data_IF_520696419109
#
_entry.id   IF_520696419109
#
_cell.length_a   1.000
_cell.length_b   1.000
_cell.length_c   1.000
_cell.angle_alpha   90.00
_cell.angle_beta   90.00
_cell.angle_gamma   90.00
#
_symmetry.space_group_name_H-M   'P 1'
#
loop_
_entity.id
_entity.type
_entity.pdbx_description
1 polymer ?
#
# COMPACT_ATOMS: atom_id res chain seq x y z
N UNK A 1 -8.90 28.86 -12.45
CA UNK A 1 -9.65 27.91 -11.14
C UNK A 1 -9.43 26.54 -12.42
N UNK A 2 -8.14 25.64 -11.65
CA UNK A 2 -8.30 24.71 -12.40
C UNK A 2 -9.21 24.06 -12.34
N UNK A 3 -10.11 23.57 -13.32
CA UNK A 3 -10.90 22.56 -13.04
C UNK A 3 -10.34 20.83 -12.75
N UNK A 4 -10.89 20.23 -11.34
CA UNK A 4 -10.43 19.66 -11.29
C UNK A 4 -10.40 18.37 -12.37
N UNK A 5 -9.82 17.81 -12.30
CA UNK A 5 -9.37 16.74 -13.45
C UNK A 5 -9.63 15.17 -13.29
N UNK A 6 -11.22 14.63 -13.89
CA UNK A 6 -12.09 13.72 -13.62
C UNK A 6 -11.56 12.53 -14.54
N UNK A 7 -11.54 11.69 -13.62
CA UNK A 7 -10.84 10.05 -13.82
C UNK A 7 -11.68 9.50 -14.61
N UNK A 8 -12.14 8.17 -15.77
CA UNK A 8 -13.20 7.49 -15.62
C UNK A 8 -13.44 6.54 -14.53
N UNK A 9 -12.01 5.90 -14.28
CA UNK A 9 -12.12 4.70 -13.68
C UNK A 9 -11.37 4.82 -12.47
N UNK A 10 -11.20 4.79 -11.24
CA UNK A 10 -10.00 3.84 -10.51
C UNK A 10 -9.62 3.51 -9.95
N UNK A 11 -8.38 2.10 -10.43
CA UNK A 11 -7.76 1.08 -10.14
C UNK A 11 -6.76 0.96 -9.13
N UNK A 12 -7.29 0.33 -8.09
CA UNK A 12 -6.38 0.63 -6.75
C UNK A 12 -5.69 -0.80 -6.53
N UNK A 13 -4.24 -1.20 -6.74
CA UNK A 13 -3.66 -2.13 -6.28
C UNK A 13 -2.54 -2.22 -5.51
N UNK A 14 -2.51 -3.12 -4.35
CA UNK A 14 -1.44 -3.30 -3.38
C UNK A 14 -0.49 -4.20 -3.63
N UNK A 15 0.57 -4.61 -2.46
CA UNK A 15 1.59 -5.31 -2.60
C UNK A 15 2.08 -6.03 -3.78
N UNK A 16 2.56 -5.48 -4.71
CA UNK A 16 3.58 -6.08 -5.78
C UNK A 16 4.22 -6.98 -5.48
N UNK A 17 5.29 -6.24 -4.30
CA UNK A 17 6.02 -7.98 -3.96
C UNK A 17 7.03 -7.81 -5.29
N UNK A 18 7.41 -7.29 -6.47
CA UNK A 18 8.20 -7.53 -7.70
C UNK A 18 7.55 -8.70 -8.43
N UNK A 19 6.08 -9.11 -8.20
CA UNK A 19 5.18 -9.94 -9.24
C UNK A 19 5.08 -8.80 -10.23
N UNK A 20 5.69 -8.70 -11.05
CA UNK A 20 5.68 -7.71 -12.47
C UNK A 20 4.71 -8.43 -13.39
N UNK A 21 4.88 -9.56 -14.06
CA UNK A 21 3.78 -10.65 -14.67
C UNK A 21 2.44 -10.52 -14.45
N UNK A 22 2.33 -10.63 -13.32
CA UNK A 22 0.65 -10.41 -12.63
C UNK A 22 0.55 -9.14 -12.40
N UNK A 23 1.31 -8.12 -12.66
CA UNK A 23 1.55 -6.88 -12.65
C UNK A 23 0.69 -6.42 -13.94
N UNK A 24 1.57 -6.96 -14.69
CA UNK A 24 0.75 -6.69 -16.26
C UNK A 24 -0.23 -7.09 -16.49
N UNK A 25 -0.30 -8.44 -16.38
CA UNK A 25 -1.70 -9.32 -15.94
C UNK A 25 -2.79 -8.48 -15.71
N UNK A 26 -2.50 -7.93 -14.42
CA UNK A 26 -4.15 -6.95 -14.35
C UNK A 26 -4.24 -6.11 -14.71
N UNK A 27 -3.02 -5.27 -15.39
CA UNK A 27 -3.45 -4.17 -16.05
C UNK A 27 -3.98 -4.11 -17.33
N UNK A 28 -3.76 -5.71 -18.12
CA UNK A 28 -4.32 -6.41 -19.24
C UNK A 28 -5.68 -6.74 -19.20
N UNK A 29 -6.21 -7.53 -18.01
CA UNK A 29 -7.19 -8.00 -17.11
C UNK A 29 -8.37 -6.69 -16.90
N UNK A 30 -7.96 -5.50 -16.53
CA UNK A 30 -8.68 -4.68 -15.96
C UNK A 30 -9.08 -3.56 -17.11
N UNK A 31 -8.17 -3.67 -18.45
CA UNK A 31 -8.11 -3.06 -19.64
C UNK A 31 -7.37 -1.40 -19.61
N UNK A 32 -6.57 -1.62 -18.08
CA UNK A 32 -6.25 -0.07 -17.86
C UNK A 32 -5.18 0.52 -19.42
N UNK A 33 -5.60 2.09 -19.12
CA UNK A 33 -5.35 2.65 -20.63
C UNK A 33 -5.38 4.39 -19.93
N UNK A 34 -4.43 4.69 -19.78
CA UNK A 34 -3.96 6.04 -19.63
C UNK A 34 -4.70 7.07 -20.58
N UNK A 35 -4.56 7.09 -21.84
CA UNK A 35 -5.59 7.95 -23.04
C UNK A 35 -7.09 7.45 -22.80
N UNK A 36 -7.59 6.28 -21.71
CA UNK A 36 -9.33 6.34 -21.85
C UNK A 36 -9.23 7.02 -20.51
N UNK A 37 -8.36 7.71 -19.87
CA UNK A 37 -8.49 8.31 -19.06
C UNK A 37 -8.72 7.41 -17.34
N UNK A 38 -8.00 6.46 -17.55
CA UNK A 38 -8.09 5.41 -15.98
C UNK A 38 -6.82 6.14 -15.25
N UNK A 39 -7.49 6.29 -13.72
CA UNK A 39 -6.28 6.24 -12.79
C UNK A 39 -5.78 5.16 -12.38
N UNK A 40 -4.47 5.48 -12.03
CA UNK A 40 -3.49 4.04 -11.00
C UNK A 40 -3.50 4.41 -10.01
N UNK A 41 -3.77 3.92 -8.94
CA UNK A 41 -3.41 3.54 -7.93
C UNK A 41 -2.66 2.93 -7.01
N UNK A 42 -1.51 2.58 -6.24
CA UNK A 42 -0.52 1.85 -5.80
C UNK A 42 -0.33 1.72 -4.39
N UNK A 43 -0.61 0.69 -3.43
CA UNK A 43 -0.79 0.97 -2.54
C UNK A 43 0.36 0.84 -1.57
N UNK A 44 1.65 0.37 -2.31
CA UNK A 44 3.12 0.51 -1.44
C UNK A 44 3.52 -1.05 -1.85
N UNK A 45 4.28 -1.57 -0.87
CA UNK A 45 5.15 -2.77 -1.03
C UNK A 45 5.30 -3.14 -2.40
N UNK A 46 6.14 -2.92 -3.37
CA UNK A 46 6.14 -2.62 -4.63
C UNK A 46 7.25 -3.65 -4.87
N UNK A 47 8.06 -3.60 -3.48
CA UNK A 47 9.73 -4.15 -3.99
C UNK A 47 9.55 -5.72 -2.69
N UNK A 48 10.63 -5.98 -2.76
CA UNK A 48 11.40 -7.56 -2.02
C UNK A 48 10.17 -8.99 -2.28
N UNK A 49 10.31 -9.57 -2.12
CA UNK A 49 9.86 -11.43 -2.19
C UNK A 49 9.69 -11.83 -3.67
N UNK A 50 9.19 -11.24 -4.55
CA UNK A 50 9.30 -11.30 -5.71
C UNK A 50 10.31 -10.89 -6.87
N UNK A 51 10.36 -11.45 -8.24
CA UNK A 51 11.79 -11.40 -9.14
C UNK A 51 12.04 -9.93 -9.53
N UNK A 52 11.27 -9.44 -9.59
CA UNK A 52 11.25 -8.21 -10.47
C UNK A 52 11.04 -7.15 -9.48
N UNK A 53 11.38 -6.53 -8.39
CA UNK A 53 11.72 -5.16 -7.82
C UNK A 53 11.61 -4.25 -8.73
N UNK A 54 12.70 -4.19 -9.09
CA UNK A 54 13.23 -2.82 -9.91
C UNK A 54 12.34 -2.61 -11.44
N UNK A 55 12.00 -3.54 -12.27
CA UNK A 55 10.96 -3.84 -13.25
C UNK A 55 9.45 -3.00 -12.66
N UNK A 56 9.09 -3.35 -11.19
CA UNK A 56 7.66 -3.02 -11.17
C UNK A 56 7.59 -1.19 -11.06
N UNK A 57 8.86 -1.24 -9.66
CA UNK A 57 9.11 0.96 -9.73
C UNK A 57 9.47 1.40 -10.97
N UNK A 58 9.87 0.99 -11.96
CA UNK A 58 10.32 1.60 -13.11
C UNK A 58 9.05 1.51 -13.85
N UNK A 59 8.50 0.60 -14.35
CA UNK A 59 7.02 1.09 -14.65
C UNK A 59 5.85 1.40 -14.41
N UNK A 60 6.32 2.10 -12.79
CA UNK A 60 5.38 2.34 -12.32
C UNK A 60 5.75 4.08 -12.55
N UNK A 61 6.85 4.33 -11.95
CA UNK A 61 7.15 5.70 -12.76
C UNK A 61 7.27 6.09 -13.97
N UNK A 62 7.04 5.13 -15.06
CA UNK A 62 7.26 5.54 -16.64
C UNK A 62 5.76 6.00 -16.92
N UNK A 63 4.65 4.62 -16.31
CA UNK A 63 3.58 5.29 -16.63
C UNK A 63 2.98 6.74 -15.79
N UNK A 64 3.76 7.20 -14.52
CA UNK A 64 3.64 8.27 -14.38
C UNK A 64 3.90 9.71 -14.80
N UNK A 65 5.08 9.46 -15.73
CA UNK A 65 5.59 10.33 -16.34
C UNK A 65 4.53 10.56 -17.90
N UNK A 66 4.32 9.29 -18.65
CA UNK A 66 3.71 9.54 -19.68
C UNK A 66 1.99 9.48 -19.10
N UNK A 67 1.28 9.56 -17.92
CA UNK A 67 0.20 10.19 -17.53
C UNK A 67 0.10 11.74 -17.36
N UNK A 68 -0.94 12.25 -17.00
CA UNK A 68 -1.14 13.53 -16.39
C UNK A 68 -1.10 13.60 -14.99
N UNK A 69 -1.18 14.44 -14.35
CA UNK A 69 -1.03 15.01 -12.82
C UNK A 69 -1.90 14.48 -12.22
N UNK A 70 -1.76 13.53 -11.50
CA UNK A 70 -2.72 13.06 -10.53
C UNK A 70 -3.56 11.49 -11.24
N UNK A 71 -2.78 11.03 -12.17
CA UNK A 71 -3.41 9.66 -12.95
C UNK A 71 -2.53 8.25 -12.39
N UNK A 72 -1.39 8.62 -12.64
CA UNK A 72 -1.11 7.75 -11.70
C UNK A 72 -0.53 7.75 -10.08
N UNK A 73 -0.75 7.50 -9.36
CA UNK A 73 -0.72 7.69 -8.27
C UNK A 73 0.15 6.54 -7.12
N UNK A 74 0.93 6.30 -6.31
CA UNK A 74 1.64 5.32 -4.98
C UNK A 74 1.80 6.08 -4.28
N UNK A 75 1.55 5.01 -2.95
CA UNK A 75 2.00 5.44 -1.36
C UNK A 75 2.98 4.67 -1.11
N UNK A 76 3.76 4.93 -0.28
CA UNK A 76 5.18 4.29 0.31
C UNK A 76 4.71 2.41 1.35
N UNK A 77 4.80 1.41 1.17
CA UNK A 77 4.69 0.59 1.88
C UNK A 77 6.30 0.03 2.94
N UNK A 78 6.35 -0.73 3.42
CA UNK A 78 6.88 -1.05 4.62
C UNK A 78 8.46 -1.70 3.91
N UNK A 79 7.79 -2.38 2.73
CA UNK A 79 9.44 -3.13 2.05
C UNK A 79 9.61 -1.57 1.86
N UNK A 80 9.53 -1.01 0.47
CA UNK A 80 9.95 0.35 -0.10
C UNK A 80 10.36 1.58 1.06
N UNK A 81 9.59 1.70 2.18
CA UNK A 81 10.63 2.21 3.17
C UNK A 81 11.77 1.87 4.11
N UNK A 82 12.19 0.73 3.74
CA UNK A 82 13.05 -0.23 4.50
C UNK A 82 14.16 0.13 3.27
N UNK A 83 13.90 0.27 2.22
CA UNK A 83 15.32 0.50 1.04
C UNK A 83 15.54 2.04 1.19
N UNK A 84 14.49 3.19 1.11
CA UNK A 84 14.42 4.64 1.23
C UNK A 84 15.43 4.72 2.54
N UNK A 85 15.34 4.10 3.69
CA UNK A 85 15.81 4.70 5.25
C UNK A 85 17.21 3.83 5.14
N UNK A 86 17.76 2.53 4.15
CA UNK A 86 18.88 2.33 4.39
C UNK A 86 19.98 2.75 3.27
N UNK A 87 19.42 3.35 2.43
CA UNK A 87 20.02 4.61 1.13
C UNK A 87 20.01 5.65 1.78
N UNK A 88 19.11 6.22 2.55
CA UNK A 88 19.76 7.52 2.95
C UNK A 88 20.84 7.37 4.24
N UNK A 89 21.33 6.19 5.08
CA UNK A 89 21.75 5.93 5.71
C UNK A 89 23.32 5.92 5.01
N UNK A 90 23.21 5.16 4.08
CA UNK A 90 24.46 4.95 2.85
C UNK A 90 25.15 5.81 2.18
N UNK A 91 24.21 6.96 1.97
CA UNK A 91 23.80 8.04 1.67
C UNK A 91 25.31 8.86 2.57
N UNK A 92 24.22 9.07 3.71
CA UNK A 92 25.36 9.48 5.29
C UNK A 92 27.18 9.55 5.07
N UNK A 93 26.90 7.69 5.25
CA UNK A 93 28.27 6.89 4.82
C UNK A 93 29.25 7.18 3.87
N UNK A 94 28.51 8.25 3.03
CA UNK A 94 29.44 8.64 2.09
C UNK A 94 29.99 10.01 2.57
N UNK A 95 29.33 10.80 2.91
CA UNK A 95 29.25 11.72 3.57
C UNK A 95 30.16 12.26 4.70
N UNK A 96 30.35 11.35 5.21
CA UNK A 96 30.40 11.19 6.85
C UNK A 96 31.48 9.75 6.95
N UNK A 97 32.90 9.72 6.58
CA UNK A 97 33.20 8.66 6.61
C UNK A 97 33.39 7.76 8.17
N UNK A 98 33.37 8.75 8.78
CA UNK A 98 33.27 7.90 10.61
C UNK A 98 31.89 7.32 10.41
N UNK A 99 30.87 7.95 9.66
CA UNK A 99 29.68 7.17 10.17
C UNK A 99 29.31 5.36 9.88
N UNK A 100 28.36 5.14 10.49
CA UNK A 100 28.06 2.91 9.76
C UNK A 100 27.04 3.16 9.73
N UNK A 101 26.44 2.39 8.67
CA UNK A 101 25.09 2.68 8.48
C UNK A 101 24.82 1.70 9.81
N UNK A 102 23.69 1.97 10.55
CA UNK A 102 23.05 1.02 11.43
C UNK A 102 21.58 -0.11 10.81
N UNK A 103 21.50 -0.08 9.70
CA UNK A 103 20.99 -1.01 9.20
C UNK A 103 21.73 -2.10 8.47
N UNK A 104 21.41 -3.63 8.36
CA UNK A 104 21.75 -4.59 7.54
C UNK A 104 20.60 -5.10 6.57
N UNK A 105 21.11 -5.32 5.31
CA UNK A 105 20.12 -5.79 4.75
C UNK A 105 20.76 -7.41 4.66
N UNK A 106 20.15 -8.47 4.43
CA UNK A 106 20.33 -9.69 4.16
C UNK A 106 21.30 -9.92 2.47
N UNK A 107 21.63 -11.20 2.34
CA UNK A 107 21.92 -11.42 0.63
C UNK A 107 21.05 -10.84 -0.52
N UNK A 108 19.18 -11.27 -0.31
CA UNK A 108 18.06 -11.31 -1.34
C UNK A 108 17.76 -9.61 -0.87
N UNK A 109 17.73 -8.95 0.02
CA UNK A 109 17.68 -7.93 0.23
C UNK A 109 18.83 -6.80 -0.32
N UNK A 110 19.93 -7.27 -0.28
CA UNK A 110 21.12 -6.58 -1.03
C UNK A 110 21.04 -6.53 -2.86
N UNK A 111 20.73 -7.81 -3.16
CA UNK A 111 20.77 -7.94 -4.49
C UNK A 111 19.44 -6.78 -5.15
N UNK A 112 18.04 -6.51 -4.08
CA UNK A 112 17.08 -6.01 -4.76
C UNK A 112 17.55 -4.17 -4.34
N UNK A 113 18.26 -4.00 -3.59
CA UNK A 113 18.75 -2.77 -2.87
C UNK A 113 19.45 -2.26 -4.92
N UNK A 114 20.34 -3.34 -4.71
CA UNK A 114 21.37 -2.75 -5.89
C UNK A 114 20.66 -3.07 -7.49
N UNK A 115 19.38 -3.79 -7.55
CA UNK A 115 18.81 -3.07 -8.71
C UNK A 115 18.24 -2.32 -8.88
N UNK A 116 17.73 -1.60 -7.75
CA UNK A 116 16.77 -0.06 -7.91
C UNK A 116 17.49 0.99 -8.39
N UNK A 117 17.91 1.85 -9.02
CA UNK A 117 18.49 2.95 -9.48
C UNK A 117 18.44 3.64 -8.61
N UNK A 118 19.14 5.34 -8.56
CA UNK A 118 19.28 6.04 -7.97
C UNK A 118 18.05 6.67 -8.10
N UNK A 119 17.60 7.22 -9.20
CA UNK A 119 16.36 7.96 -9.30
C UNK A 119 14.98 7.04 -8.32
N UNK A 120 15.24 5.61 -8.65
CA UNK A 120 14.07 4.90 -8.04
C UNK A 120 13.77 4.76 -6.90
N UNK A 121 15.22 5.22 -6.21
CA UNK A 121 15.27 5.37 -5.08
C UNK A 121 14.82 6.44 -4.19
N UNK A 122 15.08 7.68 -4.87
CA UNK A 122 14.27 9.07 -4.84
C UNK A 122 13.29 9.01 -5.07
N UNK A 123 12.40 8.55 -6.17
CA UNK A 123 11.03 8.07 -5.75
C UNK A 123 10.43 7.52 -5.48
N UNK A 124 11.11 6.57 -4.95
CA UNK A 124 10.12 5.75 -3.20
C UNK A 124 10.26 6.46 -2.00
N UNK A 125 10.88 7.52 -2.24
CA UNK A 125 11.40 8.49 -0.88
C UNK A 125 10.55 9.56 -1.06
N UNK A 126 10.16 10.02 -2.24
CA UNK A 126 8.98 10.71 -2.37
C UNK A 126 7.44 10.51 -1.82
N UNK A 127 7.19 9.53 -2.06
CA UNK A 127 6.03 8.54 -1.80
C UNK A 127 5.42 9.54 -0.31
N UNK A 128 3.85 9.52 -0.56
CA UNK A 128 3.69 9.81 0.59
C UNK A 128 2.97 8.63 1.37
N UNK A 129 2.50 8.52 2.44
CA UNK A 129 2.32 7.70 3.62
C UNK A 129 0.63 7.20 3.24
N UNK A 130 -0.36 8.01 2.54
CA UNK A 130 -1.26 7.84 2.70
C UNK A 130 -2.29 9.06 1.29
N UNK A 131 -3.28 8.41 0.64
CA UNK A 131 -3.90 9.43 -0.32
C UNK A 131 -5.45 9.50 0.01
N UNK A 132 -5.75 10.51 0.29
CA UNK A 132 -7.73 10.65 0.12
C UNK A 132 -8.35 11.08 -1.11
N UNK A 133 -9.53 10.30 -1.67
CA UNK A 133 -10.30 10.62 -2.52
C UNK A 133 -11.58 11.21 -2.22
N UNK A 134 -11.48 12.49 -2.57
CA UNK A 134 -13.05 12.73 -1.42
C UNK A 134 -13.93 12.37 -2.48
N UNK A 135 -13.89 12.53 -3.95
CA UNK A 135 -14.86 11.83 -4.70
C UNK A 135 -15.81 10.53 -4.07
N UNK A 136 -15.14 9.80 -3.79
CA UNK A 136 -15.23 8.29 -3.24
C UNK A 136 -15.61 8.18 -1.84
N UNK A 137 -15.00 9.02 -0.80
CA UNK A 137 -14.91 9.34 0.57
C UNK A 137 -14.13 8.06 0.83
N UNK A 138 -13.08 8.21 0.22
CA UNK A 138 -12.11 7.19 0.06
C UNK A 138 -10.49 7.56 0.97
N UNK A 139 -10.15 6.84 1.73
CA UNK A 139 -8.66 7.15 2.12
C UNK A 139 -7.92 5.71 1.84
N UNK A 140 -7.08 6.18 1.05
CA UNK A 140 -5.71 4.80 0.73
C UNK A 140 -4.34 4.65 1.53
N UNK A 141 -4.02 3.90 2.54
CA UNK A 141 -3.20 3.57 3.39
C UNK A 141 -2.02 2.07 3.07
N UNK A 142 -1.26 2.26 3.44
CA UNK A 142 -0.43 0.46 3.20
C UNK A 142 -0.87 -0.33 4.14
N UNK A 143 -0.21 0.03 5.57
CA UNK A 143 -1.20 -1.23 6.32
C UNK A 143 -2.55 -0.71 7.43
N UNK A 144 -2.65 0.58 7.95
CA UNK A 144 -3.59 0.97 8.53
C UNK A 144 -3.21 2.27 9.26
N UNK A 145 -3.69 2.31 10.46
CA UNK A 145 -3.39 3.56 11.38
C UNK A 145 -4.15 3.36 13.10
N UNK A 146 -4.00 4.02 13.86
CA UNK A 146 -4.38 3.44 15.25
C UNK A 146 -6.25 4.32 15.26
N UNK A 147 -6.41 2.89 15.06
CA UNK A 147 -8.40 3.09 15.10
C UNK A 147 -8.84 3.82 16.23
N UNK A 148 -7.69 4.37 17.05
CA UNK A 148 -9.00 4.86 18.58
C UNK A 148 -9.45 6.37 18.26
N UNK A 149 -10.33 6.84 19.13
CA UNK A 149 -11.31 8.41 19.07
C UNK A 149 -11.45 8.69 17.58
N UNK A 150 -12.21 7.20 16.95
CA UNK A 150 -12.74 7.88 15.84
C UNK A 150 -14.48 7.56 15.88
N UNK A 151 -15.33 8.22 15.13
CA UNK A 151 -16.28 8.20 15.21
C UNK A 151 -17.26 8.78 13.79
N UNK A 152 -18.69 7.36 13.95
CA UNK A 152 -18.68 8.08 12.20
C UNK A 152 -19.78 9.50 12.22
N UNK A 153 -19.58 10.00 13.30
CA UNK A 153 -20.38 11.47 13.72
C UNK A 153 -19.51 12.57 13.61
N UNK A 154 -17.86 12.24 13.16
CA UNK A 154 -17.01 13.39 12.66
C UNK A 154 -17.38 13.43 11.33
N UNK A 155 -17.10 14.68 10.87
CA UNK A 155 -17.06 15.30 9.11
C UNK A 155 -15.41 14.12 8.69
N UNK A 156 -16.31 13.52 7.43
CA UNK A 156 -14.94 13.26 6.74
C UNK A 156 -13.57 14.04 6.85
N UNK A 157 -13.51 15.37 6.73
CA UNK A 157 -12.05 16.21 7.14
C UNK A 157 -11.38 15.88 8.56
N UNK A 158 -12.11 15.83 9.33
CA UNK A 158 -11.94 15.20 10.88
C UNK A 158 -11.17 13.99 10.68
N UNK A 159 -11.64 13.17 10.49
CA UNK A 159 -11.03 11.99 10.18
C UNK A 159 -9.87 11.77 9.45
N UNK A 160 -9.72 12.36 8.19
CA UNK A 160 -8.97 12.21 7.11
C UNK A 160 -7.85 12.68 8.21
N UNK A 161 -7.81 14.07 8.38
CA UNK A 161 -6.53 15.01 9.15
C UNK A 161 -6.65 13.89 10.56
N UNK A 162 -6.86 13.67 10.98
CA UNK A 162 -6.73 12.70 12.16
C UNK A 162 -5.52 11.90 11.82
N UNK A 163 -6.07 10.86 10.64
CA UNK A 163 -5.14 9.87 10.44
C UNK A 163 -4.04 10.62 9.96
N UNK A 164 -3.83 10.84 9.01
CA UNK A 164 -3.10 11.49 8.48
C UNK A 164 -1.69 12.30 9.28
N UNK A 165 -2.41 12.92 10.46
CA UNK A 165 -1.32 13.23 11.36
C UNK A 165 -0.45 12.62 12.33
N UNK A 166 -1.16 10.83 11.90
CA UNK A 166 -0.56 9.57 12.99
C UNK A 166 1.27 9.53 12.17
N UNK A 167 2.04 9.08 12.89
CA UNK A 167 3.02 9.01 12.63
C UNK A 167 3.53 7.98 10.98
N UNK A 168 3.93 8.65 10.07
CA UNK A 168 4.14 7.58 8.85
C UNK A 168 4.33 6.53 9.10
N UNK A 169 5.54 6.05 10.18
CA UNK A 169 5.37 4.85 10.46
C UNK A 169 4.56 3.77 11.20
N UNK A 170 3.37 4.30 11.62
CA UNK A 170 1.93 3.65 11.65
C UNK A 170 1.26 3.07 10.74
N UNK A 171 1.32 4.23 9.64
CA UNK A 171 0.64 3.56 8.20
C UNK A 171 1.26 2.83 7.55
N UNK A 172 2.34 2.31 7.83
CA UNK A 172 3.44 0.98 7.09
C UNK A 172 2.85 0.01 7.57
N UNK A 173 2.54 0.11 9.11
CA UNK A 173 2.62 -1.28 9.95
C UNK A 173 1.39 -1.93 10.51
N UNK A 174 0.91 -1.12 10.44
CA UNK A 174 -0.59 -1.50 11.48
C UNK A 174 -1.60 -2.55 11.04
N UNK A 175 -1.40 -3.21 11.91
CA UNK A 175 -2.18 -4.45 11.83
C UNK A 175 -3.31 -5.07 12.74
N UNK A 176 -2.72 -5.30 14.29
CA UNK A 176 -3.02 -5.90 15.56
C UNK A 176 -2.77 -4.48 16.74
N UNK A 177 -4.32 -4.30 17.72
CA UNK A 177 -3.97 -3.82 18.73
C UNK A 177 -4.61 -4.04 19.79
N UNK A 178 -3.49 -4.19 21.32
CA UNK A 178 -4.30 -4.42 22.21
C UNK A 178 -5.37 -3.25 22.78
N UNK A 179 -6.56 -4.02 22.94
CA UNK A 179 -7.52 -2.81 23.15
C UNK A 179 -8.10 -2.11 24.37
N UNK A 180 -7.38 -2.85 24.82
CA UNK A 180 -7.35 -2.00 27.20
C UNK A 180 -5.95 -1.29 26.98
N UNK A 181 -5.17 -1.12 26.06
CA UNK A 181 -4.22 -0.58 26.29
C UNK A 181 -3.69 0.55 25.28
N UNK A 182 -4.51 0.48 24.32
CA UNK A 182 -4.47 1.08 22.57
C UNK A 182 -3.26 1.11 22.13
N UNK A 183 -2.48 -0.26 22.32
CA UNK A 183 -1.27 -0.11 21.52
C UNK A 183 -0.99 -1.15 20.61
N UNK A 184 -0.08 -0.79 19.71
CA UNK A 184 0.23 -1.84 18.23
C UNK A 184 1.04 -3.08 19.03
N UNK A 185 0.46 -4.14 18.53
CA UNK A 185 1.48 -4.77 18.76
C UNK A 185 2.05 -6.01 17.52
N UNK A 186 2.82 -6.25 17.57
CA UNK A 186 3.41 -7.30 16.80
C UNK A 186 3.21 -8.57 16.45
N UNK A 187 2.90 -9.15 15.20
CA UNK A 187 3.03 -10.52 15.29
C UNK A 187 3.91 -11.85 15.47
N UNK A 188 3.63 -12.68 16.32
CA UNK A 188 4.49 -13.50 16.70
C UNK A 188 5.35 -13.92 15.34
N UNK A 189 6.60 -14.94 15.61
CA UNK A 189 7.15 -16.37 14.70
C UNK A 189 6.26 -16.51 13.61
N UNK A 190 4.87 -17.47 14.12
CA UNK A 190 3.98 -18.13 13.45
C UNK A 190 2.80 -16.99 12.95
N UNK A 191 3.40 -15.83 12.99
CA UNK A 191 2.12 -14.95 12.38
C UNK A 191 0.81 -14.47 12.72
N UNK A 192 0.95 -15.24 14.11
CA UNK A 192 -0.33 -14.88 14.43
C UNK A 192 -0.62 -13.51 15.60
N UNK A 193 -1.70 -13.16 16.07
CA UNK A 193 -1.53 -12.19 16.45
C UNK A 193 -1.82 -12.23 17.57
N UNK A 194 -1.41 -11.62 18.79
CA UNK A 194 -1.01 -11.59 20.23
C UNK A 194 -2.48 -12.10 20.67
N UNK A 195 -2.97 -12.94 21.75
CA UNK A 195 -4.61 -13.40 22.76
C UNK A 195 -4.99 -12.24 22.99
N UNK A 196 -6.37 -11.75 23.02
CA UNK A 196 -6.54 -10.45 23.30
C UNK A 196 -6.92 -9.10 22.58
N UNK A 197 -6.15 -9.05 21.10
CA UNK A 197 -5.57 -8.21 20.05
C UNK A 197 -6.77 -8.08 18.89
N UNK A 198 -7.23 -7.01 18.50
CA UNK A 198 -7.83 -7.15 17.32
C UNK A 198 -7.39 -6.45 15.81
N UNK A 199 -7.56 -6.54 14.93
CA UNK A 199 -7.29 -5.86 14.12
C UNK A 199 -7.94 -4.71 13.81
N UNK A 200 -7.14 -3.66 13.41
CA UNK A 200 -7.45 -2.44 13.83
C UNK A 200 -8.75 -1.67 12.92
N UNK A 201 -9.16 -2.75 11.68
CA UNK A 201 -9.99 -2.81 11.00
C UNK A 201 -12.28 -2.89 12.02
N UNK A 202 -11.39 -4.15 12.75
CA UNK A 202 -12.29 -4.36 14.07
C UNK A 202 -12.85 -3.24 14.74
N UNK A 203 -12.08 -2.38 15.21
CA UNK A 203 -11.99 -1.16 15.74
C UNK A 203 -12.67 0.09 15.78
N UNK A 204 -12.06 0.56 14.41
CA UNK A 204 -12.27 1.77 13.40
C UNK A 204 -13.44 1.98 13.58
N UNK A 205 -13.98 3.10 13.75
CA UNK A 205 -15.52 3.31 13.25
C UNK A 205 -15.31 4.97 13.25
N UNK A 206 -15.15 5.35 11.97
CA UNK A 206 -15.28 6.62 11.52
C UNK A 206 -15.73 6.84 10.41
N UNK A 207 -15.27 7.91 9.47
CA UNK A 207 -16.52 8.27 8.60
C UNK A 207 -15.85 8.50 7.37
N UNK A 208 -14.70 7.68 7.09
CA UNK A 208 -14.23 7.61 5.68
C UNK A 208 -13.83 6.34 5.42
N UNK A 209 -14.30 5.28 4.06
CA UNK A 209 -13.76 4.59 3.41
C UNK A 209 -12.42 4.25 3.71
N UNK A 210 -12.22 2.79 4.25
CA UNK A 210 -10.44 2.65 3.46
C UNK A 210 -10.10 1.34 2.75
N UNK A 211 -9.09 1.76 1.93
CA UNK A 211 -8.26 1.03 1.02
C UNK A 211 -7.17 0.91 1.72
N UNK A 212 -6.70 -0.74 1.87
CA UNK A 212 -5.31 -0.96 2.68
C UNK A 212 -5.06 -2.30 1.84
N UNK A 213 -3.50 -2.66 2.13
CA UNK A 213 -2.80 -4.19 2.02
C UNK A 213 -1.78 -4.40 2.79
N UNK A 214 -0.85 -4.88 3.05
CA UNK A 214 -0.23 -5.22 3.81
C UNK A 214 0.19 -6.65 4.73
N UNK A 215 -1.51 -6.97 5.09
CA UNK A 215 -1.67 -7.90 5.75
C UNK A 215 -2.96 -9.08 5.19
N UNK A 216 -2.53 -10.09 4.60
CA UNK A 216 -2.71 -11.20 4.08
C UNK A 216 -4.32 -11.66 4.72
N UNK A 217 -5.28 -11.32 4.48
CA UNK A 217 -6.61 -12.20 5.53
C UNK A 217 -6.72 -13.28 4.66
N UNK A 218 -6.67 -13.07 3.71
CA UNK A 218 -6.76 -14.79 2.59
C UNK A 218 -6.59 -14.56 1.79
N UNK A 219 -6.07 -15.63 0.71
CA UNK A 219 -5.71 -15.75 -0.47
C UNK A 219 -6.24 -15.71 -1.46
N UNK A 220 -7.32 -15.65 -1.22
CA UNK A 220 -8.91 -16.04 -2.09
C UNK A 220 -9.34 -14.58 -2.48
N UNK A 221 -9.73 -14.30 -1.54
CA UNK A 221 -10.80 -12.77 -1.66
C UNK A 221 -10.17 -11.66 -0.65
N UNK A 222 -10.56 -10.54 -1.11
CA UNK A 222 -10.33 -9.08 -0.22
C UNK A 222 -10.85 -9.36 0.66
N UNK A 223 -10.41 -8.43 1.84
CA UNK A 223 -10.98 -8.79 3.46
C UNK A 223 -11.73 -7.63 3.49
N UNK A 224 -13.32 -7.79 3.48
CA UNK A 224 -13.76 -6.72 3.75
C UNK A 224 -14.77 -6.10 4.85
N UNK A 225 -14.94 -5.64 5.42
CA UNK A 225 -15.43 -5.10 6.78
C UNK A 225 -16.30 -3.88 6.77
N UNK A 226 -17.58 -4.09 6.18
CA UNK A 226 -19.00 -3.32 6.56
C UNK A 226 -18.95 -2.64 7.68
N UNK A 227 -19.46 -1.09 7.67
CA UNK A 227 -20.30 -1.26 9.07
C UNK A 227 -21.71 -0.27 8.87
N UNK A 228 -22.56 -0.89 10.18
CA UNK A 228 -23.54 -0.04 9.98
C UNK A 228 -23.88 1.28 9.50
N UNK A 229 -22.82 1.87 9.67
CA UNK A 229 -22.77 3.59 9.22
C UNK A 229 -22.94 3.78 7.83
N UNK A 230 -22.72 2.42 7.07
CA UNK A 230 -22.39 2.75 5.60
C UNK A 230 -20.81 2.61 4.94
N UNK A 231 -20.09 2.77 6.00
CA UNK A 231 -18.40 2.82 6.04
C UNK A 231 -17.98 1.60 5.81
N UNK A 232 -16.97 1.38 4.74
CA UNK A 232 -16.33 0.29 4.63
C UNK A 232 -14.66 -0.06 4.79
N UNK A 233 -14.11 -0.99 5.28
CA UNK A 233 -12.53 -0.92 4.94
C UNK A 233 -12.30 -2.24 4.36
N UNK A 234 -11.54 -2.47 3.22
CA UNK A 234 -11.33 -3.39 2.45
C UNK A 234 -9.68 -3.55 2.52
N UNK A 235 -9.08 -5.33 2.82
CA UNK A 235 -8.03 -5.09 2.76
C UNK A 235 -7.83 -5.81 1.33
N UNK A 236 -6.89 -5.46 0.06
CA UNK A 236 -6.75 -5.88 -1.26
C UNK A 236 -5.86 -6.78 -1.01
N UNK A 237 -5.10 -7.36 -0.15
CA UNK A 237 -3.52 -8.25 -0.47
C UNK A 237 -4.29 -9.24 -0.20
N UNK A 238 -4.26 -10.14 -1.07
CA UNK A 238 -4.55 -11.77 -1.42
C UNK A 238 -3.28 -12.53 -1.14
N UNK A 239 -2.10 -11.71 -1.31
CA UNK A 239 -1.01 -12.71 -1.00
C UNK A 239 -0.23 -12.78 -2.13
N UNK A 240 0.06 -12.58 -3.21
CA UNK A 240 0.22 -13.23 -4.92
C UNK A 240 1.59 -13.10 -4.71
N UNK A 241 2.51 -13.24 -3.91
CA UNK A 241 4.04 -13.19 -3.02
C UNK A 241 3.67 -14.39 -3.18
N UNK A 242 3.43 -14.89 -2.57
CA UNK A 242 2.77 -16.29 -1.71
C UNK A 242 2.31 -17.15 -2.42
N UNK A 243 1.95 -16.97 -3.58
CA UNK A 243 1.06 -17.82 -4.13
C UNK A 243 -0.42 -17.77 -4.34
N UNK A 244 -0.83 -17.08 -3.93
CA UNK A 244 -2.42 -16.43 -3.55
C UNK A 244 -2.62 -15.65 -5.15
N UNK A 245 -3.55 -14.66 -5.06
CA UNK A 245 -4.21 -13.88 -6.42
C UNK A 245 -3.08 -12.04 -6.26
N UNK A 246 -2.95 -11.84 -7.48
CA UNK A 246 -3.16 -10.02 -7.06
C UNK A 246 -4.13 -9.58 -7.31
N UNK A 247 -4.71 -8.54 -6.37
CA UNK A 247 -5.72 -7.98 -6.64
C UNK A 247 -6.31 -6.70 -6.30
N UNK A 248 -7.23 -6.30 -7.68
CA UNK A 248 -7.30 -4.41 -7.65
C UNK A 248 -8.57 -4.52 -7.19
N UNK A 249 -9.35 -3.18 -6.65
CA UNK A 249 -10.09 -2.92 -6.58
C UNK A 249 -10.67 -1.57 -7.63
N UNK A 250 -11.31 -1.50 -8.75
CA UNK A 250 -11.33 -1.09 -9.57
C UNK A 250 -13.16 -0.17 -9.66
N UNK A 251 -12.89 1.07 -9.11
CA UNK A 251 -13.91 2.04 -9.10
C UNK A 251 -14.46 2.69 -10.75
N UNK A 252 -15.52 2.19 -10.69
CA UNK A 252 -15.84 3.24 -12.04
C UNK A 252 -17.25 4.82 -11.89
N UNK A 253 -17.54 4.58 -10.55
CA UNK A 253 -18.31 6.02 -10.20
C UNK A 253 -19.96 5.31 -10.03
N UNK A 254 -19.96 4.20 -10.63
CA UNK A 254 -21.77 3.24 -10.55
C UNK A 254 -21.39 2.26 -9.83
N UNK A 255 -20.44 1.45 -9.64
CA UNK A 255 -20.21 0.21 -9.33
C UNK A 255 -18.44 0.07 -8.60
N UNK A 256 -18.46 -0.96 -7.33
CA UNK A 256 -16.85 -1.07 -7.37
C UNK A 256 -16.48 -2.80 -7.12
N UNK A 257 -15.68 -2.98 -8.65
CA UNK A 257 -15.59 -4.68 -8.80
C UNK A 257 -13.80 -4.85 -8.29
N UNK A 258 -14.14 -5.83 -7.72
CA UNK A 258 -12.68 -6.67 -7.67
C UNK A 258 -11.93 -7.27 -9.10
N UNK A 259 -11.27 -6.98 -9.14
CA UNK A 259 -10.72 -7.97 -10.19
C UNK A 259 -8.88 -8.46 -9.53
N UNK A 260 -9.04 -9.99 -10.03
CA UNK A 260 -8.18 -10.77 -9.46
C UNK A 260 -7.19 -11.23 -10.87
N UNK A 261 -6.14 -11.76 -10.43
CA UNK A 261 -4.82 -12.77 -11.26
C UNK A 261 -4.02 -13.41 -10.43
N UNK A 262 -4.55 -14.57 -10.41
CA UNK A 262 -3.71 -15.77 -10.06
C UNK A 262 -1.92 -15.10 -10.30
N UNK A 263 -1.38 -15.99 -8.63
CA UNK A 263 0.09 -15.90 -9.16
C UNK A 263 0.44 -16.90 -9.83
N UNK A 264 1.61 -16.49 -11.00
CA UNK A 264 2.42 -17.77 -11.70
C UNK A 264 2.88 -18.71 -11.14
N UNK A 265 3.66 -18.82 -9.60
CA UNK A 265 4.21 -19.24 -8.66
C UNK A 265 3.77 -18.86 -7.15
N UNK A 266 4.58 -19.97 -6.33
CA UNK A 266 4.96 -19.18 -5.17
C UNK A 266 6.13 -18.97 -4.78
N UNK A 267 6.09 -17.08 -4.57
CA UNK A 267 7.86 -16.52 -4.92
C UNK A 267 8.15 -16.16 -3.44
N UNK A 268 7.50 -16.86 -2.14
CA UNK A 268 7.99 -16.37 -0.78
C UNK A 268 6.76 -17.95 0.07
N UNK A 269 7.45 -18.39 0.69
CA UNK A 269 6.65 -19.04 1.75
C UNK A 269 6.19 -17.83 2.98
N UNK A 270 4.90 -17.99 3.10
CA UNK A 270 4.02 -17.21 3.91
C UNK A 270 4.88 -17.32 5.54
#
# INVERSE_FOLDING_TARGET
MVTPQTFLRTIIVTDLHGCYQEFLGLLKKTKFSLDNGDRLVVLGDMVDRGPSSSLVVDHIMALQLQGVSGQVLAIQGNHDNKYVRYHAHAMKAVDEPSYKNPMRLSMDKEQVYRSLSEDSLEWLSSLPTTIHFPEFNLLCVHGGFSPFGFSPNRTVQDTVSRIQEQKPAVHLVARFYMVDNRKLVPLDNDHNPPAGSKHWTEIYDGSVNVVYGHHVHSMEEPYVVDRASGIYTIGLDTGCCFGGKLSALVMDGSENAVVQVPANKTYRNL
#
